data_IF_414278357889
#
_entry.id   IF_414278357889
#
_cell.length_a   1.000
_cell.length_b   1.000
_cell.length_c   1.000
_cell.angle_alpha   90.00
_cell.angle_beta   90.00
_cell.angle_gamma   90.00
#
_symmetry.space_group_name_H-M   'P 1'
#
loop_
_entity.id
_entity.type
_entity.pdbx_description
1 polymer ?
#
# COMPACT_ATOMS: atom_id res chain seq x y z
N UNK A 1 -11.38 -46.10 -14.98
CA UNK A 1 -12.09 -44.26 -14.17
C UNK A 1 -11.60 -44.10 -13.30
N UNK A 2 -10.97 -42.96 -14.09
CA UNK A 2 -9.42 -42.07 -13.34
C UNK A 2 -9.79 -41.33 -12.45
N UNK A 3 -8.86 -41.24 -11.36
CA UNK A 3 -8.95 -41.32 -9.84
C UNK A 3 -8.24 -39.52 -9.73
N UNK A 4 -7.82 -39.08 -11.12
CA UNK A 4 -7.01 -37.61 -10.91
C UNK A 4 -7.93 -36.02 -11.04
N UNK A 5 -9.04 -35.68 -10.19
CA UNK A 5 -9.77 -34.53 -10.00
C UNK A 5 -9.95 -34.56 -8.49
N UNK A 6 -9.76 -34.25 -7.84
CA UNK A 6 -10.81 -33.25 -6.43
C UNK A 6 -9.59 -33.29 -5.47
N UNK A 7 -8.75 -33.09 -5.42
CA UNK A 7 -7.45 -32.36 -4.40
C UNK A 7 -8.22 -31.05 -4.67
N UNK A 8 -9.21 -30.64 -3.62
CA UNK A 8 -9.58 -29.53 -2.90
C UNK A 8 -8.59 -28.68 -2.50
N UNK A 9 -7.62 -27.86 -3.34
CA UNK A 9 -6.76 -26.70 -2.33
C UNK A 9 -7.69 -26.17 -1.55
N UNK A 10 -6.98 -26.44 -0.14
CA UNK A 10 -7.63 -25.37 0.94
C UNK A 10 -7.24 -24.43 0.88
N UNK A 11 -8.52 -23.37 0.31
CA UNK A 11 -8.80 -22.29 0.61
C UNK A 11 -8.63 -21.43 1.76
N UNK A 12 -7.19 -20.50 1.12
CA UNK A 12 -7.02 -19.80 2.59
C UNK A 12 -8.25 -19.12 3.36
N UNK A 13 -7.93 -18.77 4.63
CA UNK A 13 -9.11 -18.28 5.67
C UNK A 13 -9.11 -17.03 4.76
N UNK A 14 -10.80 -16.44 5.35
CA UNK A 14 -11.01 -15.30 4.26
C UNK A 14 -10.48 -13.80 4.76
N UNK A 15 -10.48 -13.20 4.12
CA UNK A 15 -9.26 -11.86 4.56
C UNK A 15 -10.19 -11.70 5.56
N UNK A 16 -8.98 -10.55 6.49
CA UNK A 16 -10.08 -9.82 7.71
C UNK A 16 -11.01 -8.26 7.42
N UNK A 17 -10.40 -7.72 5.94
CA UNK A 17 -10.91 -6.29 5.51
C UNK A 17 -11.98 -6.80 4.83
N UNK A 18 -12.85 -5.90 4.79
CA UNK A 18 -13.98 -5.89 3.78
C UNK A 18 -13.81 -5.36 2.10
N UNK A 19 -13.04 -4.85 1.83
CA UNK A 19 -12.92 -4.74 0.57
C UNK A 19 -12.00 -5.67 -0.14
N UNK A 20 -10.97 -6.57 0.70
CA UNK A 20 -10.26 -7.91 0.20
C UNK A 20 -11.31 -9.12 0.42
N UNK A 21 -12.46 -8.84 0.75
CA UNK A 21 -13.78 -9.60 0.44
C UNK A 21 -14.51 -9.74 -1.14
N UNK A 22 -14.82 -8.17 -0.90
CA UNK A 22 -15.36 -7.62 -2.29
C UNK A 22 -14.16 -8.38 -3.33
N UNK A 23 -13.08 -7.78 -3.23
CA UNK A 23 -11.99 -8.47 -4.02
C UNK A 23 -12.22 -10.00 -4.36
N UNK A 24 -11.82 -10.81 -3.43
CA UNK A 24 -11.79 -12.09 -3.59
C UNK A 24 -12.76 -12.53 -4.15
N UNK A 25 -14.20 -12.24 -3.96
CA UNK A 25 -15.39 -12.57 -4.78
C UNK A 25 -15.08 -11.97 -6.27
N UNK A 26 -15.02 -11.28 -6.41
CA UNK A 26 -14.89 -10.67 -7.83
C UNK A 26 -13.86 -11.78 -8.58
N UNK A 27 -12.42 -11.90 -7.93
CA UNK A 27 -11.50 -12.37 -8.44
C UNK A 27 -11.32 -14.00 -8.13
N UNK A 28 -12.45 -14.48 -7.40
CA UNK A 28 -12.87 -16.21 -7.69
C UNK A 28 -13.40 -16.51 -9.01
N UNK A 29 -13.82 -15.82 -10.30
CA UNK A 29 -14.43 -16.41 -11.82
C UNK A 29 -12.85 -15.89 -12.51
N UNK A 30 -12.17 -15.24 -12.01
CA UNK A 30 -10.59 -14.95 -12.76
C UNK A 30 -9.92 -16.01 -12.36
N UNK A 31 -9.69 -17.02 -11.19
CA UNK A 31 -9.07 -17.79 -10.71
C UNK A 31 -8.34 -18.87 -11.91
N UNK A 32 -9.37 -19.32 -12.53
CA UNK A 32 -9.43 -20.35 -13.79
C UNK A 32 -8.81 -19.73 -14.60
N UNK A 33 -8.85 -18.82 -15.43
CA UNK A 33 -8.09 -17.90 -16.45
C UNK A 33 -6.44 -17.82 -16.63
N UNK A 34 -5.89 -17.40 -18.00
CA UNK A 34 -4.82 -17.20 -18.08
C UNK A 34 -4.29 -15.65 -17.45
N UNK A 35 -4.77 -15.35 -16.81
CA UNK A 35 -4.61 -14.01 -15.90
C UNK A 35 -3.59 -13.99 -15.12
N UNK A 36 -2.57 -13.42 -15.12
CA UNK A 36 -1.70 -13.67 -13.68
C UNK A 36 -1.51 -12.24 -13.19
N UNK A 37 -1.59 -12.66 -11.61
CA UNK A 37 -1.23 -11.41 -10.91
C UNK A 37 -0.39 -9.87 -11.46
N UNK A 38 0.84 -10.69 -12.12
CA UNK A 38 1.75 -8.84 -13.13
C UNK A 38 0.79 -8.36 -13.81
N UNK A 39 -0.63 -9.03 -14.54
CA UNK A 39 -1.62 -8.11 -15.55
C UNK A 39 -2.30 -7.35 -14.44
N UNK A 40 -2.84 -8.07 -13.51
CA UNK A 40 -3.58 -6.94 -12.56
C UNK A 40 -2.50 -5.74 -12.01
N UNK A 41 -1.68 -6.30 -11.71
CA UNK A 41 -0.22 -4.97 -11.22
C UNK A 41 -0.35 -3.93 -11.94
N UNK A 42 -0.03 -4.77 -13.42
CA UNK A 42 0.23 -3.32 -14.36
C UNK A 42 -1.21 -2.56 -14.72
N UNK A 43 -2.52 -2.96 -14.69
CA UNK A 43 -3.73 -2.18 -15.10
C UNK A 43 -3.84 -1.54 -13.75
N UNK A 44 -3.54 -1.95 -12.03
CA UNK A 44 -3.37 -0.90 -11.15
C UNK A 44 -2.61 0.08 -11.43
N UNK A 45 -1.48 -0.28 -11.96
CA UNK A 45 -0.45 0.96 -12.14
C UNK A 45 -0.90 1.85 -13.20
N UNK A 46 -1.30 1.71 -14.26
CA UNK A 46 -2.38 2.40 -15.39
C UNK A 46 -3.10 3.15 -14.67
N UNK A 47 -4.06 2.64 -14.17
CA UNK A 47 -5.38 2.94 -13.37
C UNK A 47 -5.08 4.06 -12.25
N UNK A 48 -3.44 3.52 -12.14
CA UNK A 48 -3.21 5.07 -10.62
C UNK A 48 -2.41 6.36 -11.18
N UNK A 49 -1.72 5.82 -11.91
CA UNK A 49 -1.15 6.94 -12.77
C UNK A 49 -1.92 7.63 -13.84
N UNK A 50 -3.08 7.27 -14.13
CA UNK A 50 -4.17 7.89 -14.68
C UNK A 50 -4.93 8.95 -14.02
N UNK A 51 -4.89 8.32 -12.54
CA UNK A 51 -6.08 9.36 -11.68
C UNK A 51 -4.64 10.33 -11.07
N UNK A 52 -3.77 9.94 -11.12
CA UNK A 52 -2.69 11.41 -10.79
C UNK A 52 -2.69 12.17 -11.71
N UNK A 53 -2.65 11.99 -12.97
CA UNK A 53 -2.40 12.74 -14.31
C UNK A 53 -3.73 13.68 -13.67
N UNK A 54 -5.39 12.93 -13.67
CA UNK A 54 -6.28 14.32 -13.36
C UNK A 54 -5.96 14.31 -12.12
N UNK A 55 -5.46 14.41 -11.27
CA UNK A 55 -5.10 15.06 -10.00
C UNK A 55 -4.62 16.26 -10.83
N UNK A 56 -2.82 16.30 -10.63
CA UNK A 56 -1.96 17.09 -11.80
C UNK A 56 -3.06 18.55 -12.35
N UNK A 57 -4.25 17.99 -12.92
CA UNK A 57 -4.96 19.15 -13.55
C UNK A 57 -5.33 19.94 -13.05
N UNK A 58 -6.17 19.59 -11.64
CA UNK A 58 -6.51 20.43 -10.97
C UNK A 58 -8.03 20.75 -11.28
N UNK A 59 -9.09 21.23 -10.23
CA UNK A 59 -9.89 21.86 -10.48
C UNK A 59 -11.20 20.71 -10.18
N UNK A 60 -12.64 20.94 -9.43
CA UNK A 60 -13.23 19.72 -8.79
C UNK A 60 -13.55 18.75 -9.64
N UNK A 61 -13.91 18.76 -10.80
CA UNK A 61 -13.67 17.77 -11.59
C UNK A 61 -12.91 16.72 -12.03
N UNK A 62 -11.50 17.27 -12.59
CA UNK A 62 -10.51 16.34 -12.52
C UNK A 62 -9.86 15.75 -11.25
N UNK A 63 -9.95 16.50 -9.97
CA UNK A 63 -9.71 15.74 -8.74
C UNK A 63 -10.67 14.81 -8.30
N UNK A 64 -12.06 14.92 -8.73
CA UNK A 64 -12.76 13.73 -8.29
C UNK A 64 -12.86 12.84 -9.28
N UNK A 65 -12.70 13.21 -10.67
CA UNK A 65 -12.25 11.92 -10.81
C UNK A 65 -10.79 11.14 -11.05
N UNK A 66 -10.02 12.34 -10.86
CA UNK A 66 -8.71 11.36 -10.03
C UNK A 66 -8.41 10.79 -8.98
N UNK A 67 -9.18 11.22 -7.74
CA UNK A 67 -9.86 10.27 -6.85
C UNK A 67 -10.43 9.02 -6.55
N UNK A 68 -11.21 9.30 -7.78
CA UNK A 68 -11.89 7.76 -7.93
C UNK A 68 -11.20 6.77 -8.89
N UNK A 69 -10.42 7.10 -9.55
CA UNK A 69 -9.12 6.40 -10.27
C UNK A 69 -8.46 5.65 -9.15
N UNK A 70 -7.67 6.64 -8.67
CA UNK A 70 -7.01 5.97 -7.11
C UNK A 70 -7.59 5.19 -6.25
N UNK A 71 -8.83 5.49 -5.95
CA UNK A 71 -9.15 4.24 -5.28
C UNK A 71 -9.97 3.09 -6.20
N UNK A 72 -10.12 3.10 -7.02
CA UNK A 72 -10.57 2.12 -7.88
C UNK A 72 -9.08 1.45 -8.30
N UNK A 73 -7.70 2.05 -8.38
CA UNK A 73 -6.50 1.62 -8.58
C UNK A 73 -5.93 0.71 -6.93
N UNK A 74 -6.38 1.28 -5.98
CA UNK A 74 -6.02 0.81 -4.60
C UNK A 74 -6.98 -0.68 -4.33
N UNK A 75 -8.39 0.00 -5.45
CA UNK A 75 -9.08 -2.00 -4.92
C UNK A 75 -8.88 -2.95 -5.92
N UNK A 76 -8.17 -2.51 -6.83
CA UNK A 76 -7.21 -3.52 -7.68
C UNK A 76 -6.56 -3.95 -7.04
N UNK A 77 -4.98 -3.35 -6.58
CA UNK A 77 -4.32 -3.92 -5.68
C UNK A 77 -4.74 -5.30 -4.73
N UNK A 78 -6.01 -4.91 -4.01
CA UNK A 78 -6.00 -5.79 -2.83
C UNK A 78 -6.82 -7.30 -3.76
N UNK A 79 -7.41 -7.07 -5.09
CA UNK A 79 -8.13 -8.02 -5.88
C UNK A 79 -6.21 -8.92 -6.50
N UNK A 80 -5.48 -7.94 -6.86
CA UNK A 80 -4.04 -8.92 -7.20
C UNK A 80 -3.49 -9.90 -5.98
N UNK A 81 -3.34 -9.44 -5.02
CA UNK A 81 -3.05 -10.31 -3.68
C UNK A 81 -3.91 -11.20 -3.18
N UNK A 82 -4.93 -10.95 -3.45
CA UNK A 82 -6.11 -12.34 -3.18
C UNK A 82 -5.87 -13.51 -4.57
N UNK A 83 -6.17 -12.82 -6.01
CA UNK A 83 -5.41 -13.53 -6.55
C UNK A 83 -3.97 -14.51 -6.51
N UNK A 84 -2.98 -13.58 -5.70
CA UNK A 84 -1.66 -14.47 -5.81
C UNK A 84 -2.09 -15.64 -4.58
N UNK A 85 -2.58 -15.20 -3.61
CA UNK A 85 -2.77 -15.80 -2.38
C UNK A 85 -3.65 -17.16 -2.46
N UNK A 86 -4.90 -17.27 -3.74
CA UNK A 86 -5.56 -18.08 -3.93
C UNK A 86 -5.11 -18.69 -5.35
N UNK A 87 -4.41 -18.54 -6.00
CA UNK A 87 -3.82 -19.25 -6.94
C UNK A 87 -2.62 -19.86 -7.22
N UNK A 88 -1.77 -19.76 -5.84
CA UNK A 88 -0.34 -19.84 -5.46
C UNK A 88 0.39 -19.37 -5.98
N UNK A 89 0.42 -18.61 -6.87
CA UNK A 89 1.68 -18.25 -8.11
C UNK A 89 2.12 -17.17 -7.35
N UNK A 90 2.64 -17.08 -6.25
CA UNK A 90 3.53 -15.85 -6.05
C UNK A 90 5.18 -16.17 -6.27
N UNK A 91 5.44 -14.95 -6.99
CA UNK A 91 6.86 -14.96 -7.57
C UNK A 91 7.35 -13.71 -7.03
N UNK A 92 8.57 -14.34 -6.48
CA UNK A 92 9.38 -12.65 -5.93
C UNK A 92 10.16 -11.44 -6.58
N UNK A 93 9.79 -12.10 -7.93
CA UNK A 93 10.13 -10.79 -9.05
C UNK A 93 8.75 -9.94 -9.11
N UNK A 94 7.49 -10.93 -9.09
CA UNK A 94 5.54 -10.33 -8.86
C UNK A 94 6.17 -9.20 -7.92
N UNK A 95 6.40 -9.63 -6.64
CA UNK A 95 6.48 -9.06 -5.11
C UNK A 95 6.92 -7.58 -5.52
N UNK A 96 8.00 -8.03 -6.23
CA UNK A 96 8.97 -7.17 -6.11
C UNK A 96 8.21 -5.60 -7.14
N UNK A 97 7.80 -6.23 -8.15
CA UNK A 97 6.88 -5.36 -9.27
C UNK A 97 5.67 -4.74 -8.86
N UNK A 98 5.15 -5.47 -7.68
CA UNK A 98 4.34 -4.80 -7.14
C UNK A 98 4.10 -4.07 -6.10
N UNK A 99 5.36 -3.90 -5.27
CA UNK A 99 5.56 -3.09 -4.19
C UNK A 99 6.14 -2.00 -5.00
N UNK A 100 7.12 -1.96 -5.83
CA UNK A 100 7.34 -1.03 -6.64
C UNK A 100 6.36 0.20 -7.66
N UNK A 101 5.59 -1.05 -8.04
CA UNK A 101 3.98 -0.09 -8.83
C UNK A 101 3.08 0.92 -7.25
N UNK A 102 3.39 0.27 -6.17
CA UNK A 102 2.47 0.71 -4.94
C UNK A 102 2.98 2.21 -4.55
N UNK A 103 5.02 2.08 -4.94
CA UNK A 103 5.78 3.17 -4.27
C UNK A 103 5.49 4.52 -5.07
N UNK A 104 5.28 3.99 -6.57
CA UNK A 104 5.34 4.48 -7.85
C UNK A 104 3.95 5.58 -7.70
N UNK A 105 2.93 4.94 -7.40
CA UNK A 105 1.26 5.70 -8.10
C UNK A 105 1.24 6.30 -6.10
N UNK A 106 1.44 6.14 -5.51
CA UNK A 106 1.79 6.53 -3.99
C UNK A 106 2.43 7.69 -4.28
N UNK A 107 3.97 7.67 -4.62
CA UNK A 107 4.49 9.32 -5.19
C UNK A 107 3.49 10.10 -5.89
N UNK A 108 3.69 9.38 -7.19
CA UNK A 108 2.95 10.42 -8.07
C UNK A 108 1.67 10.83 -7.51
N UNK A 109 0.55 10.08 -7.01
CA UNK A 109 -0.30 10.55 -6.29
C UNK A 109 -0.36 11.81 -5.53
N UNK A 110 0.75 11.95 -4.48
CA UNK A 110 0.59 13.16 -3.63
C UNK A 110 1.66 14.15 -3.91
N UNK A 111 2.73 14.17 -5.51
CA UNK A 111 3.06 14.85 -6.52
C UNK A 111 2.54 15.60 -7.40
N UNK A 112 1.09 14.87 -7.76
CA UNK A 112 0.33 15.34 -8.56
C UNK A 112 -0.82 16.46 -7.56
N UNK A 113 -0.95 15.88 -6.67
CA UNK A 113 -1.99 16.67 -6.11
C UNK A 113 -1.24 18.28 -5.48
N UNK A 114 0.23 18.03 -5.03
CA UNK A 114 0.79 19.00 -5.58
C UNK A 114 0.84 20.07 -6.50
N UNK A 115 1.13 19.34 -7.93
CA UNK A 115 0.86 20.23 -8.89
C UNK A 115 -0.70 20.74 -9.25
N UNK A 116 -1.83 19.70 -8.95
CA UNK A 116 -2.92 20.13 -9.38
C UNK A 116 -3.61 21.57 -8.00
N UNK A 117 -2.94 21.47 -7.31
CA UNK A 117 -2.80 23.46 -6.02
C UNK A 117 -2.31 24.26 -7.40
N UNK A 118 -1.00 23.69 -7.17
CA UNK A 118 0.11 25.05 -8.26
C UNK A 118 -1.01 25.33 -9.52
N UNK A 119 -1.38 24.58 -10.25
CA UNK A 119 -2.79 24.79 -11.73
C UNK A 119 -3.58 25.70 -11.09
N UNK A 120 -4.20 25.24 -10.11
CA UNK A 120 -5.30 26.35 -9.63
C UNK A 120 -4.84 27.71 -8.92
N UNK A 121 -3.37 28.15 -8.95
CA UNK A 121 -2.83 29.35 -8.43
C UNK A 121 -2.98 29.39 -7.09
N UNK A 122 -2.77 27.79 -6.05
CA UNK A 122 -3.24 27.87 -4.64
C UNK A 122 -1.72 27.97 -4.26
N UNK A 123 -1.03 29.36 -3.94
CA UNK A 123 -0.31 29.06 -2.39
C UNK A 123 -0.04 28.95 -1.17
N UNK A 124 0.74 28.09 -1.40
CA UNK A 124 1.03 27.67 -0.16
C UNK A 124 2.25 28.56 0.91
N UNK A 125 2.52 27.94 2.03
CA UNK A 125 4.20 28.60 2.75
C UNK A 125 5.33 27.61 1.85
N UNK A 126 4.88 26.61 1.79
CA UNK A 126 6.07 25.95 0.75
C UNK A 126 5.39 25.03 -0.46
N UNK A 127 6.69 25.44 -1.31
CA UNK A 127 6.41 24.37 -2.19
C UNK A 127 5.35 23.01 -2.56
N UNK A 128 4.14 23.77 -2.90
CA UNK A 128 2.89 21.89 -2.38
C UNK A 128 3.59 20.81 -2.99
N UNK A 129 4.41 21.00 -4.30
CA UNK A 129 4.91 20.43 -5.05
C UNK A 129 5.78 19.37 -4.11
N UNK A 130 6.72 19.99 -3.45
CA UNK A 130 7.75 19.98 -2.46
C UNK A 130 7.08 18.87 -1.47
N UNK A 131 6.19 19.71 -0.79
CA UNK A 131 5.40 18.94 0.41
C UNK A 131 4.86 17.29 0.14
N UNK A 132 3.99 17.58 -1.52
CA UNK A 132 3.93 16.39 -1.86
C UNK A 132 5.12 15.12 -2.09
N UNK A 133 6.07 15.46 -2.58
CA UNK A 133 6.89 14.79 -2.85
C UNK A 133 7.55 14.33 -1.62
N UNK A 134 7.69 15.64 -0.28
CA UNK A 134 8.02 14.75 0.79
C UNK A 134 6.80 13.53 1.32
N UNK A 135 5.67 14.12 1.52
CA UNK A 135 4.41 12.55 1.94
C UNK A 135 4.89 11.59 0.87
N UNK A 136 4.95 11.62 0.32
CA UNK A 136 4.71 10.42 -1.24
C UNK A 136 5.99 9.73 -0.50
N UNK A 137 7.36 10.12 -0.77
CA UNK A 137 8.50 9.76 -0.27
C UNK A 137 8.53 9.11 1.26
N UNK A 138 7.97 9.49 2.12
CA UNK A 138 7.51 8.89 3.19
C UNK A 138 7.07 7.84 3.49
N UNK A 139 5.47 8.09 2.46
CA UNK A 139 4.67 6.94 2.71
C UNK A 139 5.61 5.75 1.87
N UNK A 140 5.50 5.90 0.67
CA UNK A 140 6.59 4.51 -0.11
C UNK A 140 7.86 4.27 1.31
N UNK A 141 8.33 4.93 1.83
CA UNK A 141 9.21 4.69 2.77
C UNK A 141 8.99 3.77 3.89
N UNK A 142 7.40 4.33 4.62
CA UNK A 142 6.88 3.19 5.29
C UNK A 142 6.58 1.82 5.10
N UNK A 143 6.06 2.21 3.66
CA UNK A 143 5.86 0.78 3.04
C UNK A 143 6.98 -0.54 3.00
N UNK A 144 7.68 -0.08 2.32
CA UNK A 144 9.21 -0.30 1.98
C UNK A 144 9.94 -1.21 3.93
N UNK A 145 10.02 -0.24 4.55
CA UNK A 145 10.08 -0.77 5.89
C UNK A 145 9.39 -1.69 6.61
N UNK A 146 8.21 -1.46 6.49
CA UNK A 146 7.04 -2.53 6.69
C UNK A 146 7.33 -3.65 6.28
N UNK A 147 7.55 -4.00 5.05
CA UNK A 147 8.24 -5.33 4.14
C UNK A 147 8.97 -5.47 4.42
N UNK A 148 10.22 -4.95 5.11
CA UNK A 148 11.51 -5.16 5.58
C UNK A 148 11.38 -5.94 6.70
N UNK A 149 10.13 -5.29 8.18
CA UNK A 149 9.87 -5.60 9.05
C UNK A 149 9.89 -7.27 8.95
N UNK A 150 8.23 -7.64 8.21
CA UNK A 150 7.89 -8.82 8.26
C UNK A 150 8.78 -9.62 7.66
N UNK A 151 9.87 -9.45 6.30
CA UNK A 151 10.61 -10.13 6.05
C UNK A 151 11.65 -10.80 7.04
N UNK A 152 11.61 -9.90 8.26
CA UNK A 152 12.94 -10.14 9.07
C UNK A 152 12.36 -10.93 10.12
N UNK A 153 11.26 -10.32 11.04
CA UNK A 153 10.74 -10.72 12.14
C UNK A 153 10.01 -12.24 12.52
N UNK A 154 9.11 -12.13 10.55
CA UNK A 154 7.95 -12.86 10.62
C UNK A 154 6.26 -11.99 10.92
N UNK A 155 5.82 -12.81 10.47
CA UNK A 155 4.04 -11.89 10.17
C UNK A 155 3.70 -11.54 12.46
N UNK A 156 4.17 -11.88 12.99
CA UNK A 156 4.03 -11.41 14.50
C UNK A 156 5.03 -10.22 14.87
N UNK A 157 6.09 -9.74 14.44
CA UNK A 157 6.90 -8.58 14.25
C UNK A 157 5.76 -7.49 13.75
N UNK A 158 4.92 -7.36 13.06
CA UNK A 158 4.48 -6.31 12.54
C UNK A 158 2.71 -6.53 12.84
N UNK A 159 2.53 -5.93 14.10
CA UNK A 159 0.96 -5.55 14.05
C UNK A 159 0.72 -4.19 13.02
N UNK A 160 0.21 -4.44 11.99
CA UNK A 160 -0.51 -3.84 11.50
C UNK A 160 -1.57 -3.36 12.11
N UNK A 161 -1.47 -1.77 12.07
CA UNK A 161 -2.50 -0.91 12.77
C UNK A 161 -4.11 -1.57 12.19
N UNK A 162 -4.68 -2.52 12.70
CA UNK A 162 -5.63 -2.68 12.19
C UNK A 162 -6.93 -2.46 13.37
N UNK A 163 -7.92 -1.45 12.80
CA UNK A 163 -8.81 -1.04 13.29
C UNK A 163 -9.84 -1.10 12.73
N UNK A 164 -10.84 -1.87 13.53
CA UNK A 164 -12.17 -1.90 13.34
C UNK A 164 -12.73 -2.50 11.82
N UNK A 165 -11.59 -3.42 11.24
CA UNK A 165 -11.95 -3.53 9.47
C UNK A 165 -11.08 -2.86 8.41
N UNK A 166 -10.05 -2.13 8.99
CA UNK A 166 -9.48 -0.93 8.07
C UNK A 166 -8.37 -1.40 8.54
N UNK A 167 -7.36 -0.85 7.16
CA UNK A 167 -6.21 -1.16 7.49
C UNK A 167 -5.40 0.75 7.33
N UNK A 168 -4.48 0.59 7.12
CA UNK A 168 -3.60 1.59 7.02
C UNK A 168 -3.59 2.21 5.70
N UNK A 169 -3.80 1.64 4.39
CA UNK A 169 -4.02 1.73 3.13
C UNK A 169 -5.56 2.09 2.99
N UNK A 170 -6.24 2.06 3.98
CA UNK A 170 -7.86 2.57 3.22
C UNK A 170 -8.12 3.96 3.63
N UNK A 171 -6.85 4.48 4.13
CA UNK A 171 -7.05 5.80 4.25
C UNK A 171 -6.99 6.31 2.83
N UNK A 172 -6.36 5.96 1.81
CA UNK A 172 -7.00 6.13 0.27
C UNK A 172 -8.50 6.37 -0.13
N UNK A 173 -9.14 5.60 0.53
CA UNK A 173 -10.57 5.25 0.57
C UNK A 173 -11.05 7.14 1.00
N UNK A 174 -10.69 7.97 1.79
CA UNK A 174 -11.32 9.20 1.88
C UNK A 174 -11.22 9.87 0.97
N UNK A 175 -9.75 9.43 0.13
CA UNK A 175 -9.60 10.76 -1.00
C UNK A 175 -10.94 10.94 -1.49
N UNK A 176 -11.82 10.14 -2.04
CA UNK A 176 -12.69 11.32 -2.94
C UNK A 176 -13.96 11.77 -1.78
N UNK A 177 -13.65 11.58 -0.60
CA UNK A 177 -14.56 12.61 -0.09
C UNK A 177 -13.64 13.82 0.26
N UNK A 178 -12.47 13.60 0.73
CA UNK A 178 -11.31 14.86 0.56
C UNK A 178 -11.69 15.75 -0.51
N UNK A 179 -11.30 15.22 -1.75
CA UNK A 179 -11.80 16.10 -2.84
C UNK A 179 -13.09 16.82 -3.24
N UNK A 180 -14.24 16.10 -2.75
CA UNK A 180 -15.69 16.62 -2.80
C UNK A 180 -15.82 17.53 -2.12
N UNK A 181 -15.37 18.10 -0.93
CA UNK A 181 -15.16 19.10 -0.27
C UNK A 181 -14.10 20.14 -0.01
N UNK A 182 -13.61 19.80 -1.50
CA UNK A 182 -12.15 20.42 -1.72
C UNK A 182 -10.68 20.83 -0.54
N UNK A 183 -10.90 19.52 -0.21
CA UNK A 183 -9.81 19.54 0.98
C UNK A 183 -8.57 19.10 0.80
N UNK A 184 -8.25 19.34 -0.58
CA UNK A 184 -6.89 18.42 -0.78
C UNK A 184 -5.74 19.57 -0.59
N UNK A 185 -6.01 20.60 -0.16
CA UNK A 185 -4.69 21.50 0.73
C UNK A 185 -4.68 21.55 1.39
N UNK A 186 -5.49 21.58 2.60
CA UNK A 186 -5.09 20.36 3.94
C UNK A 186 -4.84 19.63 4.41
N UNK A 187 -5.83 18.34 3.25
CA UNK A 187 -4.87 17.20 3.31
C UNK A 187 -3.35 16.76 2.81
N UNK A 188 -2.94 17.18 1.79
CA UNK A 188 -1.80 17.52 1.68
C UNK A 188 -0.47 18.00 2.67
N UNK A 189 -0.94 19.19 3.38
CA UNK A 189 -0.83 19.56 4.57
C UNK A 189 -0.17 18.25 5.46
N UNK A 190 -1.62 17.77 6.02
CA UNK A 190 -1.39 17.05 7.00
C UNK A 190 -0.66 15.65 6.60
N UNK A 191 -0.83 15.17 5.50
CA UNK A 191 0.15 14.23 4.92
C UNK A 191 1.93 14.59 4.95
N UNK A 192 1.96 15.96 4.67
CA UNK A 192 3.28 16.24 4.45
C UNK A 192 4.00 16.19 5.64
N UNK A 193 3.15 16.24 7.12
CA UNK A 193 4.10 16.65 8.12
C UNK A 193 3.67 15.15 8.82
N UNK A 194 2.33 13.96 9.28
CA UNK A 194 1.94 12.79 9.47
C UNK A 194 2.76 11.67 8.77
N UNK A 195 3.50 11.93 7.78
CA UNK A 195 3.63 10.85 7.24
C UNK A 195 5.37 10.90 7.33
N UNK A 196 6.71 11.82 7.08
CA UNK A 196 7.15 11.86 7.99
C UNK A 196 7.93 11.21 9.23
N UNK A 197 6.49 12.04 10.21
CA UNK A 197 6.89 11.45 12.01
C UNK A 197 6.37 10.32 11.86
N UNK A 198 5.50 9.47 11.30
CA UNK A 198 5.31 7.87 10.97
C UNK A 198 6.81 7.23 10.45
N UNK A 199 7.22 7.68 9.46
CA UNK A 199 8.06 6.60 9.20
C UNK A 199 9.35 7.04 9.76
N UNK A 200 9.78 8.24 10.60
CA UNK A 200 10.74 8.17 11.77
C UNK A 200 10.26 7.55 12.88
N UNK A 201 9.02 7.12 13.10
CA UNK A 201 8.53 6.38 13.90
C UNK A 201 8.97 5.07 14.03
N UNK A 202 8.38 4.61 12.48
CA UNK A 202 8.94 3.17 11.98
C UNK A 202 10.28 2.61 11.87
N UNK A 203 11.43 3.66 11.43
CA UNK A 203 12.59 3.49 11.81
C UNK A 203 13.28 2.87 13.38
N UNK A 204 12.36 3.68 13.71
CA UNK A 204 12.78 3.39 15.51
C UNK A 204 12.14 2.17 16.09
N UNK A 205 11.28 1.60 15.49
CA UNK A 205 10.51 0.98 15.95
C UNK A 205 11.74 -0.65 14.81
N UNK A 206 11.87 -0.54 14.20
CA UNK A 206 12.55 -1.45 12.90
C UNK A 206 13.79 -1.64 13.78
N UNK A 207 15.02 -0.35 14.37
CA UNK A 207 16.20 -0.42 14.98
C UNK A 207 15.81 -1.12 16.01
N UNK A 208 14.47 -0.74 16.87
CA UNK A 208 14.62 -1.37 18.46
C UNK A 208 14.19 -3.17 18.30
N UNK A 209 13.77 -3.57 17.10
CA UNK A 209 13.16 -4.88 16.90
C UNK A 209 14.83 -5.77 16.61
N UNK A 210 15.24 -5.18 15.27
CA UNK A 210 16.84 -5.78 15.34
C UNK A 210 17.88 -5.92 15.99
N UNK A 211 17.63 -4.76 16.88
CA UNK A 211 18.12 -4.75 18.45
C UNK A 211 18.47 -5.93 19.40
N UNK A 212 17.12 -6.23 19.40
CA UNK A 212 16.39 -7.39 20.06
C UNK A 212 16.83 -8.62 19.98
N UNK A 213 16.08 -8.69 18.39
CA UNK A 213 16.92 -10.09 17.82
C UNK A 213 18.51 -10.43 17.90
N UNK A 214 19.40 -9.55 17.62
CA UNK A 214 20.83 -9.60 18.16
C UNK A 214 21.67 -9.85 19.44
N UNK A 215 20.28 -9.54 19.94
CA UNK A 215 20.73 -9.91 21.89
C UNK A 215 20.11 -11.63 22.22
N UNK A 216 19.61 -12.28 21.51
CA UNK A 216 18.96 -13.37 21.97
C UNK A 216 20.00 -14.49 21.66
N UNK A 217 20.96 -14.09 20.49
CA UNK A 217 22.05 -14.98 19.58
C UNK A 217 23.16 -14.92 20.49
N UNK A 218 23.19 -14.01 21.37
CA UNK A 218 24.80 -14.11 22.30
C UNK A 218 23.82 -15.08 23.73
N UNK A 219 24.60 -16.71 23.03
CA UNK A 219 24.59 -17.36 24.34
C UNK A 219 26.01 -16.92 25.32
N UNK A 220 25.58 -16.39 26.56
CA UNK A 220 26.83 -16.43 27.46
C UNK A 220 27.29 -17.39 27.87
N UNK A 221 28.15 -18.11 27.18
CA UNK A 221 29.16 -19.26 27.93
C UNK A 221 29.43 -18.70 29.12
N UNK A 222 28.38 -18.82 30.50
CA UNK A 222 29.48 -18.49 31.62
C UNK A 222 28.67 -20.08 32.10
N UNK A 223 29.19 -21.11 31.74
CA UNK A 223 28.89 -22.55 32.03
C UNK A 223 29.83 -22.45 33.72
N UNK A 224 29.11 -22.59 34.93
CA UNK A 224 29.54 -23.44 36.14
C UNK A 224 30.97 -23.17 36.70
N UNK A 225 30.73 -22.83 38.28
CA UNK A 225 30.68 -23.17 39.40
C UNK A 225 32.24 -24.08 39.20
N UNK A 226 33.30 -23.56 39.66
CA UNK A 226 34.54 -24.55 40.84
C UNK A 226 33.20 -25.21 41.96
#
# INVERSE_FOLDING_TARGET
MDQRKTATRSEPPLPRTWDARLARSLVRPLVDTPVTPNHLTTVRLLIGLAGAWCLAHGGFGWSNAGAFLIVLSNFVDHTDGELARISGKSSKIGHFYDLAADALVTVALFVSMGVGIVAQGGQMAASPVLLGAVAGAAVALIFFLRMRIESFAGKAGTKQAFAGGFETEDVLYLLPLVTLFDGVEPFLLAASIGAPLFAAWVVFDWWRIVRRGNVSQNPTEIQASK
#
